data_IF_659782432777
#
_entry.id   IF_659782432777
#
_cell.length_a   1.000
_cell.length_b   1.000
_cell.length_c   1.000
_cell.angle_alpha   90.00
_cell.angle_beta   90.00
_cell.angle_gamma   90.00
#
_symmetry.space_group_name_H-M   'P 1'
#
loop_
_entity.id
_entity.type
_entity.pdbx_description
1 polymer ?
#
# COMPACT_ATOMS: atom_id res chain seq x y z
N UNK A 1 -51.72 28.74 -4.83
CA UNK A 1 -50.46 28.56 -5.49
C UNK A 1 -49.40 28.24 -4.13
N UNK A 2 -49.08 27.05 -3.17
CA UNK A 2 -48.22 27.39 -2.46
C UNK A 2 -46.73 26.57 -3.11
N UNK A 3 -45.58 27.17 -2.90
CA UNK A 3 -44.01 26.53 -3.65
C UNK A 3 -43.74 25.86 -2.35
N UNK A 4 -42.99 24.25 -2.68
CA UNK A 4 -42.72 23.64 -1.51
C UNK A 4 -41.18 24.40 -1.50
N UNK A 5 -40.78 24.87 -0.63
CA UNK A 5 -39.27 25.08 -0.81
C UNK A 5 -38.14 23.96 -0.22
N UNK A 6 -38.16 22.84 -1.00
CA UNK A 6 -37.02 21.89 -0.81
C UNK A 6 -35.91 22.74 -0.01
N UNK A 7 -36.08 22.07 1.39
CA UNK A 7 -34.79 22.66 2.48
C UNK A 7 -33.79 21.14 2.23
N UNK A 8 -32.82 21.22 1.39
CA UNK A 8 -31.71 20.11 1.41
C UNK A 8 -31.23 20.41 2.71
N UNK A 9 -30.67 19.05 3.23
CA UNK A 9 -30.10 18.76 4.65
C UNK A 9 -28.82 19.52 4.65
N UNK A 10 -28.09 20.27 5.37
CA UNK A 10 -27.14 20.53 5.56
C UNK A 10 -25.94 19.39 5.81
N UNK A 11 -25.52 18.73 5.19
CA UNK A 11 -24.58 17.73 5.69
C UNK A 11 -23.29 18.59 6.09
N UNK A 12 -23.31 18.32 8.01
CA UNK A 12 -22.27 18.80 8.55
C UNK A 12 -20.78 18.02 8.33
N UNK A 13 -19.89 18.59 7.50
CA UNK A 13 -18.19 18.02 7.34
C UNK A 13 -17.84 17.82 8.98
N UNK A 14 -17.58 16.63 8.60
CA UNK A 14 -16.02 16.08 9.59
C UNK A 14 -14.97 16.59 8.67
N UNK A 15 -14.04 17.65 9.12
CA UNK A 15 -12.89 17.86 8.42
C UNK A 15 -12.14 16.82 8.96
N UNK A 16 -12.15 15.33 8.49
CA UNK A 16 -10.91 14.86 9.08
C UNK A 16 -9.33 15.00 8.05
N UNK A 17 -9.23 16.19 7.48
CA UNK A 17 -7.92 16.41 6.51
C UNK A 17 -7.07 16.91 7.30
N UNK A 18 -7.32 17.19 8.98
CA UNK A 18 -6.06 17.67 9.53
C UNK A 18 -5.63 16.53 10.13
N UNK A 19 -6.40 15.35 10.48
CA UNK A 19 -6.09 14.41 11.14
C UNK A 19 -5.13 13.61 9.95
N UNK A 20 -5.43 13.24 8.80
CA UNK A 20 -4.52 12.75 7.60
C UNK A 20 -3.46 13.68 7.40
N UNK A 21 -3.58 14.83 7.63
CA UNK A 21 -2.46 15.64 7.51
C UNK A 21 -1.31 15.22 8.56
N UNK A 22 -2.05 14.90 9.43
CA UNK A 22 -1.16 14.55 10.77
C UNK A 22 -0.08 13.61 10.61
N UNK A 23 -1.09 12.53 9.89
CA UNK A 23 -0.53 11.39 9.65
C UNK A 23 0.73 11.37 8.55
N UNK A 24 0.50 11.96 7.32
CA UNK A 24 1.21 12.69 6.72
C UNK A 24 2.63 13.00 7.25
N UNK A 25 2.75 13.86 7.95
CA UNK A 25 3.70 14.81 8.19
C UNK A 25 4.39 13.96 9.22
N UNK A 26 3.94 13.23 10.21
CA UNK A 26 4.61 12.12 10.80
C UNK A 26 5.32 11.34 10.04
N UNK A 27 5.02 10.81 8.96
CA UNK A 27 5.57 9.94 7.95
C UNK A 27 6.86 10.82 7.36
N UNK A 28 6.79 12.26 6.91
CA UNK A 28 7.60 12.99 6.65
C UNK A 28 8.78 13.45 7.66
N UNK A 29 8.65 13.42 9.16
CA UNK A 29 9.73 13.38 9.63
C UNK A 29 10.58 11.89 10.05
N UNK A 30 9.74 11.10 9.92
CA UNK A 30 10.54 9.37 9.82
C UNK A 30 11.52 9.64 8.40
N UNK A 31 11.23 9.98 7.46
CA UNK A 31 11.57 10.36 6.28
C UNK A 31 13.20 10.96 6.51
N UNK A 32 13.06 12.16 7.25
CA UNK A 32 14.54 13.16 7.53
C UNK A 32 14.85 12.48 8.74
N UNK A 33 14.81 11.58 9.57
CA UNK A 33 15.66 10.98 10.14
C UNK A 33 16.07 9.77 10.13
N UNK A 34 16.32 9.64 8.71
CA UNK A 34 16.71 8.56 7.98
C UNK A 34 18.26 9.38 6.77
N UNK A 35 19.07 10.10 7.34
CA UNK A 35 20.16 9.66 6.60
C UNK A 35 21.24 9.30 7.09
N UNK A 36 22.34 8.36 6.78
CA UNK A 36 23.48 7.81 8.02
C UNK A 36 23.42 7.22 9.15
N UNK A 37 23.72 6.00 8.58
CA UNK A 37 24.14 4.98 9.96
C UNK A 37 24.49 3.85 9.28
N UNK A 38 25.51 3.91 8.50
CA UNK A 38 26.23 2.89 8.75
C UNK A 38 27.02 2.64 9.87
N UNK A 39 26.90 1.81 10.88
CA UNK A 39 27.62 1.19 11.74
C UNK A 39 27.30 0.28 13.11
N UNK A 40 27.40 -0.88 12.54
CA UNK A 40 27.68 -2.09 13.77
C UNK A 40 26.22 -2.32 14.06
N UNK A 41 25.81 -3.66 14.28
CA UNK A 41 25.11 -4.55 14.84
C UNK A 41 25.69 -4.98 16.14
N UNK A 42 25.47 -4.87 17.23
CA UNK A 42 25.13 -5.09 18.63
C UNK A 42 24.53 -3.81 19.42
N UNK A 43 23.33 -4.00 19.81
CA UNK A 43 22.51 -2.61 20.80
C UNK A 43 20.86 -2.89 20.54
N UNK A 44 20.19 -3.62 21.09
CA UNK A 44 18.88 -3.84 21.17
C UNK A 44 18.13 -5.25 21.89
N UNK A 45 19.04 -5.30 23.00
CA UNK A 45 18.62 -6.54 24.08
C UNK A 45 18.70 -5.76 25.03
N UNK A 46 18.96 -4.72 25.59
CA UNK A 46 18.47 -4.03 26.83
C UNK A 46 17.60 -3.01 26.68
N UNK A 47 16.47 -3.04 26.35
CA UNK A 47 14.85 -2.05 26.73
C UNK A 47 13.84 -3.16 27.08
N UNK A 48 13.92 -3.99 27.68
CA UNK A 48 12.58 -4.47 28.55
C UNK A 48 12.53 -5.32 29.39
N UNK A 49 13.21 -4.82 30.31
CA UNK A 49 13.33 -4.94 31.80
C UNK A 49 13.30 -3.91 32.85
N UNK A 50 12.02 -4.23 33.75
CA UNK A 50 11.38 -3.69 34.55
C UNK A 50 9.93 -2.97 34.94
N UNK A 51 9.44 -3.66 35.35
CA UNK A 51 8.10 -3.31 36.32
C UNK A 51 7.66 -4.63 37.14
N UNK A 52 7.41 -4.41 38.37
CA UNK A 52 7.30 -5.41 39.23
C UNK A 52 6.42 -5.47 39.78
N UNK A 53 6.51 -7.09 40.33
CA UNK A 53 5.96 -7.71 41.07
C UNK A 53 4.91 -7.50 42.71
N UNK A 54 3.56 -8.44 42.59
CA UNK A 54 3.37 -8.39 44.32
C UNK A 54 2.77 -9.07 44.34
N UNK A 55 2.84 -9.87 45.87
CA UNK A 55 3.42 -11.17 46.53
C UNK A 55 2.39 -11.77 46.99
N UNK A 56 2.61 -13.12 46.64
CA UNK A 56 1.95 -14.66 47.29
C UNK A 56 2.44 -15.56 47.35
N UNK A 57 2.90 -15.38 48.96
CA UNK A 57 3.35 -16.86 49.63
C UNK A 57 2.79 -18.09 49.11
N UNK A 58 2.64 -19.69 49.24
CA UNK A 58 2.97 -19.92 50.48
C UNK A 58 3.33 -21.55 49.90
N UNK A 59 4.49 -22.06 50.55
CA UNK A 59 4.72 -23.71 51.01
C UNK A 59 4.86 -25.06 50.11
N UNK A 60 5.51 -25.43 50.67
CA UNK A 60 6.14 -27.46 50.03
C UNK A 60 5.44 -27.87 50.21
N UNK A 61 6.38 -29.20 50.17
CA UNK A 61 5.42 -30.33 50.60
C UNK A 61 4.37 -31.46 49.58
N UNK A 62 5.15 -32.85 49.89
CA UNK A 62 5.63 -33.91 49.76
C UNK A 62 5.25 -35.18 49.18
N UNK A 63 5.36 -35.96 48.76
CA UNK A 63 5.52 -37.38 49.17
C UNK A 63 4.25 -38.33 48.73
N UNK A 64 3.71 -39.32 47.94
CA UNK A 64 4.44 -40.77 48.62
C UNK A 64 4.15 -41.52 46.94
N UNK A 65 4.59 -43.04 46.85
CA UNK A 65 5.45 -43.50 45.86
C UNK A 65 4.47 -44.61 46.12
N UNK A 66 4.58 -45.96 44.83
CA UNK A 66 4.76 -47.33 44.77
C UNK A 66 4.67 -47.53 43.52
N UNK A 67 4.95 -48.80 42.62
CA UNK A 67 5.82 -49.79 43.13
C UNK A 67 5.90 -50.22 41.84
N UNK A 68 6.96 -51.21 41.32
CA UNK A 68 7.06 -52.64 40.32
C UNK A 68 5.86 -52.74 39.28
N UNK A 69 7.06 -52.97 38.57
CA UNK A 69 7.91 -53.93 38.30
C UNK A 69 9.00 -53.92 37.10
N UNK A 70 10.06 -54.84 36.52
CA UNK A 70 11.14 -55.12 35.69
C UNK A 70 11.10 -55.78 34.77
N UNK A 71 11.10 -56.56 33.75
CA UNK A 71 12.70 -56.07 33.32
C UNK A 71 12.67 -56.64 31.71
N UNK A 72 13.75 -55.82 30.76
CA UNK A 72 15.08 -56.77 30.16
C UNK A 72 15.65 -55.97 29.12
N UNK A 73 16.85 -56.05 28.64
CA UNK A 73 17.61 -55.72 28.15
C UNK A 73 18.13 -56.55 26.59
N UNK A 74 18.83 -55.57 25.89
CA UNK A 74 19.89 -56.32 24.74
C UNK A 74 20.20 -55.11 23.65
N UNK A 75 21.04 -54.39 24.10
CA UNK A 75 22.43 -53.90 23.58
C UNK A 75 22.24 -53.71 21.60
N UNK A 76 23.13 -52.83 21.06
CA UNK A 76 23.07 -52.13 19.98
C UNK A 76 24.26 -52.30 18.65
N UNK A 77 24.31 -51.08 18.12
CA UNK A 77 25.64 -50.84 16.91
C UNK A 77 24.80 -50.91 15.35
N UNK A 78 25.57 -50.15 14.60
CA UNK A 78 26.82 -48.83 14.56
C UNK A 78 26.40 -47.43 14.33
N UNK A 79 26.69 -46.58 14.23
CA UNK A 79 27.08 -45.52 13.74
C UNK A 79 28.43 -45.53 12.61
N UNK A 80 28.35 -44.79 11.76
CA UNK A 80 29.07 -44.66 10.63
C UNK A 80 29.57 -43.30 10.15
N UNK A 81 30.55 -42.42 11.03
CA UNK A 81 31.83 -41.92 10.35
C UNK A 81 32.79 -42.39 9.79
N UNK A 82 32.75 -41.34 8.35
CA UNK A 82 34.10 -41.21 7.98
C UNK A 82 34.35 -39.73 7.16
N UNK A 83 35.73 -39.51 7.55
CA UNK A 83 36.08 -37.87 7.08
C UNK A 83 37.08 -38.44 6.00
N UNK A 84 37.55 -36.80 5.92
CA UNK A 84 37.69 -36.19 5.09
C UNK A 84 38.82 -35.96 3.81
N UNK A 85 38.40 -35.79 2.72
CA UNK A 85 39.89 -34.91 1.91
C UNK A 85 39.42 -33.69 0.94
N UNK A 86 39.96 -32.62 0.83
CA UNK A 86 40.26 -31.72 0.59
C UNK A 86 40.36 -31.50 -0.58
N UNK A 87 39.76 -30.15 -1.84
CA UNK A 87 40.22 -29.19 -1.41
C UNK A 87 39.69 -28.14 -3.10
N UNK A 88 39.13 -26.65 -2.54
CA UNK A 88 38.83 -25.47 -3.54
C UNK A 88 39.21 -25.69 -5.04
N UNK A 89 37.22 -25.00 -5.14
CA UNK A 89 37.82 -24.20 -5.89
C UNK A 89 36.21 -23.25 -5.63
N UNK A 90 36.08 -22.28 -5.39
CA UNK A 90 34.98 -21.35 -5.03
C UNK A 90 35.05 -20.58 -6.54
N UNK A 91 33.98 -20.31 -6.89
CA UNK A 91 33.17 -19.65 -7.92
C UNK A 91 32.52 -18.56 -6.83
N UNK A 92 32.33 -17.30 -7.21
CA UNK A 92 31.66 -15.98 -6.34
C UNK A 92 29.95 -16.93 -6.93
N UNK A 93 29.08 -16.63 -5.81
CA UNK A 93 27.94 -16.96 -6.06
C UNK A 93 27.18 -15.87 -6.58
N UNK A 94 26.98 -16.09 -7.90
CA UNK A 94 25.98 -14.53 -8.17
C UNK A 94 24.72 -14.85 -7.55
N UNK A 95 24.66 -14.03 -6.28
CA UNK A 95 23.70 -13.63 -5.70
C UNK A 95 22.52 -12.92 -6.32
N UNK A 96 21.66 -13.49 -7.39
CA UNK A 96 20.91 -13.10 -7.99
C UNK A 96 19.64 -12.65 -7.04
N UNK A 97 19.70 -11.73 -6.29
CA UNK A 97 18.30 -11.25 -5.69
C UNK A 97 17.34 -10.77 -6.77
N UNK A 98 16.82 -11.54 -6.79
CA UNK A 98 15.62 -11.65 -7.55
C UNK A 98 14.69 -10.53 -7.23
N UNK A 99 14.33 -9.37 -8.14
CA UNK A 99 13.57 -8.46 -7.35
C UNK A 99 12.27 -8.79 -6.92
N UNK A 100 12.21 -9.20 -5.39
CA UNK A 100 11.29 -9.41 -4.96
C UNK A 100 10.01 -9.09 -5.27
N UNK A 101 9.00 -10.47 -5.33
CA UNK A 101 7.98 -10.38 -6.17
C UNK A 101 6.79 -9.45 -5.27
N UNK A 102 5.86 -8.46 -6.51
CA UNK A 102 5.25 -7.74 -5.92
C UNK A 102 4.30 -7.88 -5.03
N UNK A 103 4.51 -7.91 -3.28
CA UNK A 103 4.00 -8.14 -2.01
C UNK A 103 2.73 -8.33 -2.26
N UNK A 104 1.81 -7.74 -3.82
CA UNK A 104 0.25 -8.12 -3.98
C UNK A 104 -0.10 -9.49 -3.92
N UNK A 105 0.72 -10.24 -4.69
CA UNK A 105 0.60 -11.47 -5.16
C UNK A 105 -0.05 -12.13 -4.31
N UNK A 106 0.71 -12.31 -2.93
CA UNK A 106 0.48 -13.24 -1.63
C UNK A 106 -0.80 -12.50 -1.17
N UNK A 107 -0.75 -10.99 -0.75
CA UNK A 107 -1.99 -10.14 -0.52
C UNK A 107 -3.31 -10.95 -1.18
N UNK A 108 -3.59 -10.73 -2.34
CA UNK A 108 -4.44 -11.33 -2.73
C UNK A 108 -4.60 -13.18 -3.09
N UNK A 109 -4.14 -13.72 -2.53
CA UNK A 109 -4.28 -15.16 -2.13
C UNK A 109 -4.47 -15.32 -0.44
N UNK A 110 -4.11 -14.62 0.42
CA UNK A 110 -4.41 -14.64 2.25
C UNK A 110 -5.38 -13.76 2.65
N UNK A 111 -5.93 -12.59 1.84
CA UNK A 111 -7.36 -11.96 2.52
C UNK A 111 -8.33 -12.26 2.43
N UNK A 112 -9.42 -12.44 3.12
CA UNK A 112 -10.60 -13.16 2.50
C UNK A 112 -11.81 -12.13 1.42
N UNK A 113 -12.81 -12.61 0.92
CA UNK A 113 -13.23 -11.63 -0.20
C UNK A 113 -14.31 -10.47 0.62
N UNK A 114 -13.88 -9.59 0.32
CA UNK A 114 -14.95 -8.24 1.00
C UNK A 114 -16.45 -8.59 0.28
N UNK A 115 -17.37 -8.44 1.36
CA UNK A 115 -18.86 -8.14 0.80
C UNK A 115 -19.12 -7.25 -0.17
N UNK A 116 -19.70 -7.29 -1.49
CA UNK A 116 -20.31 -6.20 -2.10
C UNK A 116 -21.84 -6.54 -2.49
N UNK A 117 -21.95 -5.48 -1.92
CA UNK A 117 -23.57 -5.16 -2.05
C UNK A 117 -23.85 -4.80 -4.18
N UNK A 118 -25.25 -5.39 -4.52
CA UNK A 118 -25.12 -4.75 -6.03
C UNK A 118 -24.72 -3.80 -6.43
N UNK A 119 -25.23 -2.84 -6.03
CA UNK A 119 -25.14 -1.37 -5.65
C UNK A 119 -23.07 -1.07 -6.27
N UNK A 120 -22.91 -1.70 -4.92
CA UNK A 120 -21.17 -1.21 -4.65
C UNK A 120 -20.54 -2.00 -6.18
N UNK A 121 -20.83 -3.45 -6.72
CA UNK A 121 -20.75 -3.88 -7.72
C UNK A 121 -20.63 -3.25 -9.02
N UNK A 122 -21.55 -3.21 -9.50
CA UNK A 122 -22.09 -2.10 -9.79
C UNK A 122 -20.69 -1.21 -10.58
N UNK A 123 -20.84 -0.30 -9.22
CA UNK A 123 -20.43 1.05 -8.77
C UNK A 123 -18.83 0.06 -9.18
N UNK A 124 -17.88 -0.66 -9.09
CA UNK A 124 -16.49 -1.30 -9.13
C UNK A 124 -16.81 -1.62 -10.22
N UNK A 125 -17.90 -2.26 -11.36
CA UNK A 125 -17.73 -2.24 -12.52
C UNK A 125 -17.40 -0.88 -13.37
N UNK A 126 -18.26 -0.17 -12.85
CA UNK A 126 -17.96 1.33 -13.42
C UNK A 126 -16.91 1.88 -13.02
N UNK A 127 -16.08 2.01 -12.32
CA UNK A 127 -14.79 2.45 -11.77
C UNK A 127 -14.26 1.76 -13.17
N UNK A 128 -14.23 0.24 -13.47
CA UNK A 128 -13.17 -0.56 -14.42
C UNK A 128 -13.15 0.13 -15.98
N UNK A 129 -14.80 0.71 -15.97
CA UNK A 129 -14.63 1.23 -17.32
C UNK A 129 -14.48 2.50 -18.20
N UNK A 130 -13.89 3.17 -16.55
CA UNK A 130 -14.10 5.01 -17.22
C UNK A 130 -12.80 5.32 -16.06
N UNK A 131 -13.07 5.27 -14.67
CA UNK A 131 -11.93 6.25 -13.72
C UNK A 131 -10.99 5.23 -13.98
N UNK A 132 -10.78 3.70 -13.38
CA UNK A 132 -9.73 3.28 -13.76
C UNK A 132 -9.18 3.67 -15.64
N UNK A 133 -9.53 3.81 -16.42
CA UNK A 133 -9.34 3.95 -17.65
C UNK A 133 -8.30 5.63 -17.79
N UNK A 134 -9.16 6.40 -16.92
CA UNK A 134 -8.37 7.62 -16.70
C UNK A 134 -7.02 7.44 -15.99
N UNK A 135 -7.16 7.20 -15.07
CA UNK A 135 -5.78 6.30 -14.31
C UNK A 135 -4.93 6.02 -15.08
N UNK A 136 -5.31 5.00 -15.94
CA UNK A 136 -4.46 4.07 -17.06
C UNK A 136 -3.87 4.45 -18.22
N UNK A 137 -4.05 6.12 -18.33
CA UNK A 137 -3.47 6.93 -19.37
C UNK A 137 -2.32 7.28 -19.19
N UNK A 138 -1.27 6.88 -17.99
CA UNK A 138 0.38 6.64 -18.85
C UNK A 138 0.39 5.01 -17.66
N UNK A 139 0.16 4.17 -18.32
CA UNK A 139 -0.02 2.55 -17.93
C UNK A 139 -0.84 1.88 -19.12
N UNK A 140 0.34 1.53 -20.26
CA UNK A 140 -0.22 0.26 -21.13
C UNK A 140 -0.57 -1.01 -20.05
N UNK A 141 -0.15 -1.44 -18.61
CA UNK A 141 -0.68 -2.51 -19.10
C UNK A 141 -1.99 -2.30 -17.94
N UNK A 142 -2.73 -1.16 -17.90
CA UNK A 142 -4.36 -1.26 -17.60
C UNK A 142 -3.99 -1.54 -16.30
N UNK A 143 -3.22 -1.41 -15.58
CA UNK A 143 -3.23 -1.64 -13.98
C UNK A 143 -4.52 -1.56 -13.30
N UNK A 144 -5.02 0.16 -13.40
CA UNK A 144 -6.36 0.55 -12.68
C UNK A 144 -7.57 -0.28 -13.35
N UNK A 145 -7.87 0.16 -14.26
CA UNK A 145 -8.86 -0.66 -14.71
C UNK A 145 -9.45 -2.33 -14.61
N UNK A 146 -7.88 -3.00 -14.77
CA UNK A 146 -7.87 -4.47 -14.90
C UNK A 146 -7.70 -5.01 -12.90
N UNK A 147 -6.28 -4.71 -12.69
CA UNK A 147 -5.69 -5.15 -11.30
C UNK A 147 -6.65 -4.78 -10.10
N UNK A 148 -6.49 -3.52 -10.03
CA UNK A 148 -7.05 -3.08 -9.04
C UNK A 148 -8.35 -3.72 -8.97
N UNK A 149 -9.91 -3.59 -9.49
CA UNK A 149 -10.82 -4.11 -9.30
C UNK A 149 -10.38 -5.28 -8.66
N UNK A 150 -9.62 -6.34 -9.08
CA UNK A 150 -9.32 -7.78 -8.33
C UNK A 150 -8.77 -7.45 -6.42
N UNK A 151 -8.14 -6.19 -6.28
CA UNK A 151 -7.36 -6.20 -5.09
C UNK A 151 -9.19 -5.39 -4.10
N UNK A 152 -9.61 -4.53 -5.08
CA UNK A 152 -11.06 -4.11 -4.23
C UNK A 152 -12.04 -5.22 -3.85
N UNK A 153 -11.88 -6.60 -4.30
CA UNK A 153 -12.78 -7.23 -3.73
C UNK A 153 -12.27 -8.15 -2.38
N UNK A 154 -10.88 -7.80 -2.08
CA UNK A 154 -10.12 -8.03 -0.98
C UNK A 154 -9.70 -7.04 -0.21
N UNK A 155 -9.25 -5.75 -0.55
CA UNK A 155 -8.87 -4.83 -0.05
C UNK A 155 -10.36 -3.64 0.67
N UNK A 156 -10.88 -3.84 2.17
CA UNK A 156 -11.76 -2.82 2.38
C UNK A 156 -11.31 -1.53 1.92
N UNK A 157 -10.51 -1.04 2.07
CA UNK A 157 -10.03 0.26 2.00
C UNK A 157 -10.00 0.62 0.75
N UNK A 158 -9.31 -0.15 -0.61
CA UNK A 158 -9.30 -0.53 -2.09
C UNK A 158 -10.58 0.04 -2.38
N UNK A 159 -11.23 -0.76 -1.93
CA UNK A 159 -13.27 -1.15 -2.56
C UNK A 159 -13.49 -0.02 -1.95
N UNK A 160 -13.57 0.92 -0.81
CA UNK A 160 -14.20 2.30 -0.74
C UNK A 160 -13.52 3.19 -1.48
N UNK A 161 -12.56 3.45 -1.70
CA UNK A 161 -11.92 4.74 -2.39
C UNK A 161 -12.13 3.77 -3.88
N UNK A 162 -12.62 3.10 -4.86
CA UNK A 162 -13.45 2.80 -6.55
C UNK A 162 -14.52 3.07 -5.98
N UNK A 163 -15.12 2.62 -5.04
CA UNK A 163 -16.80 3.16 -5.23
C UNK A 163 -17.00 4.42 -5.40
N UNK A 164 -16.27 5.34 -3.72
CA UNK A 164 -16.25 6.40 -4.33
C UNK A 164 -15.81 7.43 -5.16
N UNK A 165 -14.80 6.77 -5.90
CA UNK A 165 -14.66 7.67 -7.09
C UNK A 165 -15.50 6.93 -8.56
N UNK A 166 -16.04 5.97 -8.34
CA UNK A 166 -17.01 5.75 -9.50
C UNK A 166 -18.37 6.17 -9.22
N UNK A 167 -18.95 6.62 -8.17
CA UNK A 167 -20.32 7.09 -7.76
C UNK A 167 -20.37 8.35 -7.88
N UNK A 168 -18.71 9.37 -7.16
CA UNK A 168 -19.03 10.65 -7.89
C UNK A 168 -18.82 11.18 -9.69
N UNK A 169 -17.27 10.58 -9.98
CA UNK A 169 -17.90 10.33 -11.36
C UNK A 169 -19.35 10.32 -12.17
N UNK A 170 -20.06 9.30 -11.52
CA UNK A 170 -21.10 9.47 -12.21
C UNK A 170 -22.57 9.91 -12.28
N UNK A 171 -21.84 10.59 -10.40
CA UNK A 171 -23.34 11.66 -10.50
C UNK A 171 -22.36 13.10 -10.81
N UNK A 172 -21.32 13.29 -10.95
CA UNK A 172 -20.89 14.45 -11.82
C UNK A 172 -21.06 14.69 -13.49
N UNK A 173 -21.01 12.93 -14.10
CA UNK A 173 -21.47 13.03 -15.27
C UNK A 173 -23.08 13.34 -15.93
N UNK A 174 -23.85 13.16 -14.83
CA UNK A 174 -25.29 13.10 -14.93
C UNK A 174 -26.36 13.54 -14.30
N UNK A 175 -26.48 15.19 -13.99
CA UNK A 175 -26.43 16.19 -12.84
C UNK A 175 -27.95 16.38 -12.73
N UNK A 176 -28.75 15.70 -13.81
CA UNK A 176 -29.95 15.60 -13.84
C UNK A 176 -30.70 14.66 -13.54
N UNK A 177 -30.11 13.32 -13.07
CA UNK A 177 -30.85 12.21 -13.49
C UNK A 177 -31.29 12.04 -11.70
N UNK A 178 -32.27 11.42 -11.88
CA UNK A 178 -32.82 11.23 -10.62
C UNK A 178 -32.34 10.96 -9.36
N UNK A 179 -30.99 9.82 -9.84
CA UNK A 179 -30.21 8.99 -9.16
C UNK A 179 -28.72 9.95 -8.96
N UNK A 180 -28.61 10.64 -9.00
CA UNK A 180 -27.57 11.93 -8.63
C UNK A 180 -27.41 12.30 -7.19
N UNK A 181 -28.29 12.48 -6.50
CA UNK A 181 -28.29 12.65 -5.01
C UNK A 181 -27.86 11.41 -4.18
N UNK A 182 -28.71 10.00 -4.77
CA UNK A 182 -28.25 8.58 -4.06
C UNK A 182 -26.26 8.41 -4.39
N UNK A 183 -25.88 8.80 -5.82
CA UNK A 183 -24.47 8.65 -6.04
C UNK A 183 -23.64 9.36 -5.24
N UNK A 184 -23.87 11.01 -5.59
CA UNK A 184 -23.37 11.99 -4.60
C UNK A 184 -23.00 11.47 -3.11
N UNK A 185 -24.20 10.89 -2.00
CA UNK A 185 -23.93 10.19 -0.80
C UNK A 185 -23.48 9.37 -0.48
N UNK A 186 -23.21 8.15 -1.67
CA UNK A 186 -22.51 6.99 -1.50
C UNK A 186 -21.22 7.23 -1.88
N UNK A 187 -20.74 8.12 -2.62
CA UNK A 187 -19.80 8.28 -3.23
C UNK A 187 -18.63 9.39 -1.61
N UNK A 188 -19.55 10.33 -1.28
CA UNK A 188 -19.53 10.58 0.32
C UNK A 188 -19.11 9.84 1.23
N UNK A 189 -19.73 8.40 1.81
CA UNK A 189 -20.23 7.57 2.33
C UNK A 189 -18.96 6.73 2.51
N UNK A 190 -18.48 6.12 1.35
CA UNK A 190 -17.37 5.42 0.65
C UNK A 190 -16.23 5.78 0.94
N UNK A 191 -15.84 7.54 0.37
CA UNK A 191 -15.05 8.49 0.74
C UNK A 191 -14.82 8.40 2.23
N UNK A 192 -15.58 8.68 3.58
CA UNK A 192 -15.74 8.74 4.28
C UNK A 192 -14.61 7.65 4.83
N UNK A 193 -15.42 6.39 4.85
CA UNK A 193 -14.79 5.20 5.28
C UNK A 193 -13.13 4.75 4.80
N UNK A 194 -13.16 5.14 3.76
CA UNK A 194 -11.98 4.97 2.96
C UNK A 194 -10.82 5.98 4.06
N UNK A 195 -10.97 7.36 4.41
CA UNK A 195 -10.23 8.19 5.22
C UNK A 195 -10.17 7.76 6.41
N UNK A 196 -11.01 7.07 7.26
CA UNK A 196 -11.09 6.29 8.06
C UNK A 196 -10.30 5.51 8.66
N UNK A 197 -9.82 4.43 7.36
CA UNK A 197 -9.24 3.26 7.39
C UNK A 197 -8.06 3.47 7.33
N UNK A 198 -7.95 5.13 6.08
CA UNK A 198 -6.27 5.38 5.88
C UNK A 198 -5.93 5.89 6.32
N UNK A 199 -6.15 6.54 7.77
CA UNK A 199 -6.10 7.34 9.04
C UNK A 199 -4.92 6.56 9.95
N UNK A 200 -5.74 5.27 10.02
CA UNK A 200 -5.22 3.89 10.56
C UNK A 200 -3.88 3.37 10.39
N UNK A 201 -4.03 3.58 8.44
CA UNK A 201 -2.52 2.80 8.02
C UNK A 201 -1.03 4.08 7.84
N UNK A 202 -1.64 5.20 8.26
CA UNK A 202 -0.08 6.03 8.10
C UNK A 202 0.21 6.69 9.18
N UNK A 203 -0.96 6.13 10.42
CA UNK A 203 -0.23 6.53 11.69
C UNK A 203 0.94 6.47 12.47
N UNK A 204 1.19 6.62 13.49
CA UNK A 204 2.67 6.59 14.00
C UNK A 204 3.27 5.17 14.37
N UNK A 205 2.10 4.01 14.57
CA UNK A 205 2.44 2.87 14.44
C UNK A 205 2.64 1.95 13.51
N UNK A 206 2.86 2.62 12.31
CA UNK A 206 2.95 1.86 11.02
C UNK A 206 4.27 2.60 10.26
N UNK A 207 5.56 2.04 10.52
CA UNK A 207 6.67 2.67 9.77
C UNK A 207 6.88 2.72 8.66
N UNK A 208 6.19 1.41 8.18
CA UNK A 208 6.57 1.03 6.52
C UNK A 208 4.93 1.32 5.88
N UNK A 209 4.24 2.22 5.08
CA UNK A 209 2.93 2.36 4.56
C UNK A 209 3.23 1.11 3.78
N UNK A 210 2.15 0.56 3.79
CA UNK A 210 2.00 -1.16 2.75
C UNK A 210 1.69 -0.47 1.17
N UNK A 211 2.11 -1.15 0.35
CA UNK A 211 1.73 -1.46 -0.89
C UNK A 211 -0.16 -0.53 -1.08
N UNK A 212 -0.97 -1.11 -0.15
CA UNK A 212 -2.50 -1.07 0.02
C UNK A 212 -1.84 0.86 0.11
N UNK A 213 -1.90 1.09 0.96
CA UNK A 213 -1.53 2.26 1.28
C UNK A 213 -0.80 3.74 0.53
N UNK A 214 -0.20 2.90 -0.08
CA UNK A 214 0.00 4.25 -1.12
C UNK A 214 -1.12 3.88 -2.33
N UNK A 215 -1.91 3.26 -2.72
CA UNK A 215 -2.73 2.67 -4.11
C UNK A 215 -3.88 3.44 -3.16
N UNK A 216 -4.50 3.32 -2.28
CA UNK A 216 -5.53 4.31 -1.62
C UNK A 216 -5.09 5.32 -1.14
N UNK A 217 -4.41 5.84 -1.33
CA UNK A 217 -3.59 7.32 -1.49
C UNK A 217 -4.23 7.62 -2.52
N UNK A 218 -3.64 7.15 -3.85
CA UNK A 218 -3.85 7.97 -4.66
C UNK A 218 -5.09 7.87 -5.01
N UNK A 219 -5.50 6.78 -5.52
CA UNK A 219 -7.29 6.82 -5.35
C UNK A 219 -8.06 7.91 -4.33
N UNK A 220 -7.80 8.24 -3.65
CA UNK A 220 -8.21 9.65 -2.80
C UNK A 220 -7.70 10.91 -3.59
N UNK A 221 -6.87 10.83 -3.93
CA UNK A 221 -6.24 11.98 -4.80
C UNK A 221 -7.06 12.39 -5.59
N UNK A 222 -7.55 11.09 -6.34
CA UNK A 222 -8.37 10.86 -7.71
C UNK A 222 -9.84 11.64 -6.76
N UNK A 223 -10.43 11.13 -6.01
CA UNK A 223 -11.75 11.32 -5.84
C UNK A 223 -11.88 12.80 -5.80
N UNK A 224 -10.55 13.39 -4.92
CA UNK A 224 -10.37 15.05 -4.67
C UNK A 224 -10.34 16.06 -5.89
N UNK A 225 -9.73 15.19 -6.61
CA UNK A 225 -9.30 16.41 -8.04
C UNK A 225 -10.86 16.26 -8.78
N UNK A 226 -11.66 15.12 -8.88
CA UNK A 226 -13.28 16.02 -9.41
C UNK A 226 -13.44 16.78 -9.19
N UNK A 227 -13.66 17.52 -8.24
CA UNK A 227 -14.46 18.42 -7.49
C UNK A 227 -13.50 19.73 -7.73
N UNK A 228 -12.49 20.29 -8.58
CA UNK A 228 -11.66 21.14 -8.95
C UNK A 228 -10.63 21.85 -7.51
N UNK A 229 -10.08 20.50 -6.63
CA UNK A 229 -9.16 20.99 -5.93
C UNK A 229 -8.63 21.87 -5.38
N UNK A 230 -9.49 21.42 -3.84
CA UNK A 230 -9.08 22.65 -2.96
C UNK A 230 -7.77 21.99 -1.60
N UNK A 231 -7.55 22.44 -0.36
CA UNK A 231 -6.32 22.17 0.41
C UNK A 231 -5.98 20.50 0.28
N UNK A 232 -7.54 20.09 0.01
CA UNK A 232 -7.01 18.24 0.70
C UNK A 232 -6.56 17.17 -0.68
N UNK A 233 -6.59 18.24 -1.53
CA UNK A 233 -6.54 17.29 -2.69
C UNK A 233 -4.60 17.40 -2.74
N UNK A 234 -4.21 18.62 -1.86
CA UNK A 234 -2.68 19.22 -2.22
C UNK A 234 -2.29 18.06 -0.69
N UNK A 235 -2.88 17.77 0.38
CA UNK A 235 -2.39 17.00 1.17
C UNK A 235 -2.40 15.79 0.69
N UNK A 236 -3.45 15.05 0.31
CA UNK A 236 -3.30 13.64 -0.37
C UNK A 236 -2.18 13.48 -1.60
N UNK A 237 -1.92 14.72 -2.32
CA UNK A 237 0.00 14.38 -3.34
C UNK A 237 1.16 14.67 -2.36
N UNK A 238 0.93 15.70 -1.17
CA UNK A 238 2.14 15.41 -0.77
C UNK A 238 2.14 14.14 0.26
N UNK A 239 1.19 13.47 0.84
CA UNK A 239 1.05 11.96 1.34
C UNK A 239 1.59 11.06 -0.17
N UNK A 240 1.08 10.86 -1.12
CA UNK A 240 1.73 10.49 -2.17
C UNK A 240 3.55 10.48 -2.30
N UNK A 241 4.05 11.92 -2.03
CA UNK A 241 5.11 11.99 -2.31
C UNK A 241 6.17 11.20 -1.25
N UNK A 242 5.61 11.42 0.20
CA UNK A 242 5.84 10.90 1.28
C UNK A 242 5.80 9.76 1.26
N UNK A 243 4.54 8.82 1.30
CA UNK A 243 4.45 7.63 1.19
C UNK A 243 5.95 7.11 -0.27
N UNK A 244 6.20 7.14 -1.46
CA UNK A 244 6.40 7.33 -2.28
C UNK A 244 8.14 7.11 -1.90
N UNK A 245 8.51 8.21 -1.45
CA UNK A 245 10.36 8.27 -1.08
C UNK A 245 10.01 7.15 -0.43
N UNK A 246 9.61 7.26 1.05
CA UNK A 246 9.66 6.05 2.08
C UNK A 246 9.58 4.47 1.62
N UNK A 247 9.06 4.36 0.66
CA UNK A 247 9.03 2.85 -0.41
C UNK A 247 9.66 3.08 -1.33
N UNK A 248 10.73 4.07 -1.85
CA UNK A 248 11.16 4.01 -2.70
C UNK A 248 11.15 3.72 -4.59
N UNK A 249 9.23 4.21 -4.34
CA UNK A 249 8.78 3.83 -5.61
C UNK A 249 9.14 5.15 -6.74
N UNK A 250 9.84 5.05 -7.97
CA UNK A 250 9.54 5.17 -9.26
C UNK A 250 9.07 5.02 -10.16
N UNK A 251 9.32 5.80 -11.42
CA UNK A 251 8.97 5.24 -12.39
C UNK A 251 9.08 4.22 -13.20
N UNK A 252 9.46 3.37 -12.55
CA UNK A 252 10.26 2.02 -13.04
C UNK A 252 10.28 0.79 -12.14
N UNK A 253 9.68 0.61 -10.90
CA UNK A 253 9.88 0.52 -9.99
C UNK A 253 8.83 -1.07 -10.34
N UNK A 254 8.50 -0.97 -10.84
CA UNK A 254 7.03 -1.79 -11.84
C UNK A 254 5.93 -1.63 -10.95
N UNK A 255 4.88 -3.41 -11.43
CA UNK A 255 4.04 -3.38 -11.14
C UNK A 255 2.88 -2.08 -10.68
N UNK A 256 1.87 -2.19 -9.63
CA UNK A 256 0.58 -1.04 -9.14
C UNK A 256 1.81 0.35 -8.44
N UNK A 257 2.84 0.31 -7.64
CA UNK A 257 3.78 1.38 -7.64
C UNK A 257 4.03 1.99 -8.47
N UNK A 258 4.58 1.36 -10.09
CA UNK A 258 4.77 2.39 -10.86
C UNK A 258 3.54 3.10 -11.35
N UNK A 259 2.83 2.00 -12.03
CA UNK A 259 1.37 2.68 -12.34
C UNK A 259 0.77 3.62 -11.21
N UNK A 260 1.12 3.42 -9.94
CA UNK A 260 0.73 4.37 -8.68
C UNK A 260 1.37 5.76 -9.11
N UNK A 261 2.72 5.52 -9.12
CA UNK A 261 3.59 6.81 -9.67
C UNK A 261 3.14 7.39 -10.97
N UNK A 262 2.76 7.47 -11.95
CA UNK A 262 2.57 7.90 -13.35
C UNK A 262 1.24 8.25 -12.90
N UNK A 263 0.09 7.53 -12.65
CA UNK A 263 -0.68 8.26 -12.14
C UNK A 263 -0.61 9.67 -11.14
N UNK A 264 -0.14 9.07 -10.07
CA UNK A 264 0.16 10.87 -9.11
C UNK A 264 0.92 12.18 -9.79
N UNK A 265 1.66 11.35 -10.71
CA UNK A 265 2.98 12.73 -11.73
C UNK A 265 2.18 13.03 -12.58
N UNK A 266 0.91 12.61 -12.98
CA UNK A 266 0.16 13.36 -13.87
C UNK A 266 -1.59 14.66 -12.96
N UNK A 267 -1.37 13.90 -11.84
CA UNK A 267 -1.92 15.00 -11.37
C UNK A 267 -1.55 16.13 -10.57
N UNK A 268 0.10 15.81 -10.07
CA UNK A 268 1.22 16.90 -9.90
C UNK A 268 1.20 17.91 -11.13
N UNK A 269 1.27 17.35 -12.47
CA UNK A 269 1.43 18.77 -13.35
C UNK A 269 -0.21 18.88 -13.52
N UNK A 270 -1.17 18.81 -13.52
CA UNK A 270 -1.82 19.29 -13.05
C UNK A 270 -2.53 20.30 -12.09
N UNK A 271 -1.97 19.61 -10.91
CA UNK A 271 -1.90 20.72 -9.67
C UNK A 271 -0.85 22.15 -9.81
N UNK A 272 0.35 21.44 -10.23
CA UNK A 272 1.67 22.45 -10.66
C UNK A 272 1.04 23.29 -11.49
N UNK A 273 0.08 23.05 -12.95
CA UNK A 273 -0.27 24.19 -13.65
C UNK A 273 -1.61 25.43 -13.14
N UNK A 274 -2.22 24.50 -11.86
CA UNK A 274 -3.46 25.46 -11.59
C UNK A 274 -3.15 26.19 -10.55
N UNK A 275 -1.62 25.99 -9.35
CA UNK A 275 -1.58 26.62 -8.76
C UNK A 275 -0.17 27.68 -9.05
N UNK A 276 0.26 27.19 -10.21
CA UNK A 276 1.52 28.31 -10.97
C UNK A 276 2.59 27.49 -9.72
N UNK A 277 3.14 26.32 -9.55
CA UNK A 277 3.95 26.08 -8.78
C UNK A 277 4.77 25.17 -9.17
N UNK A 278 5.95 24.69 -8.80
CA UNK A 278 6.95 23.84 -9.24
C UNK A 278 6.07 22.81 -8.50
N UNK A 279 7.09 21.16 -9.48
CA UNK A 279 6.71 20.22 -9.06
C UNK A 279 7.22 19.25 -7.72
N UNK A 280 6.31 19.26 -6.31
CA UNK A 280 7.10 18.45 -5.62
C UNK A 280 8.48 17.41 -5.57
N UNK A 281 8.13 16.68 -6.44
CA UNK A 281 9.46 15.38 -7.07
C UNK A 281 9.85 16.38 -8.67
N UNK A 282 11.41 16.44 -8.43
CA UNK A 282 11.83 16.54 -9.68
C UNK A 282 11.26 16.00 -10.99
N UNK A 283 10.91 16.43 -11.91
CA UNK A 283 11.06 15.75 -12.96
C UNK A 283 12.07 14.91 -13.64
N UNK A 284 13.20 15.41 -13.46
CA UNK A 284 14.48 14.60 -13.70
C UNK A 284 14.57 13.19 -13.14
N UNK A 285 14.41 13.41 -11.77
CA UNK A 285 14.32 12.13 -10.66
C UNK A 285 12.89 11.59 -10.93
N UNK A 286 12.25 11.35 -11.95
CA UNK A 286 10.88 10.47 -12.42
C UNK A 286 12.00 9.26 -12.64
N UNK A 287 12.99 9.14 -13.67
CA UNK A 287 13.50 8.79 -14.44
C UNK A 287 15.07 8.20 -13.65
N UNK A 288 15.54 9.32 -12.93
CA UNK A 288 17.08 8.84 -12.29
C UNK A 288 17.49 7.64 -11.79
N UNK A 289 16.40 6.87 -11.42
CA UNK A 289 16.00 5.86 -10.94
C UNK A 289 16.78 4.72 -12.12
N UNK A 290 16.64 5.12 -13.42
CA UNK A 290 16.98 3.85 -14.81
C UNK A 290 18.25 4.73 -14.90
N UNK A 291 19.26 5.40 -13.81
CA UNK A 291 20.27 5.37 -14.26
C UNK A 291 21.13 3.92 -13.66
N UNK A 292 20.63 3.01 -13.15
CA UNK A 292 21.68 1.97 -13.20
C UNK A 292 21.17 0.99 -13.97
N UNK A 293 20.14 0.93 -15.22
CA UNK A 293 20.01 0.29 -15.77
C UNK A 293 20.28 0.38 -17.34
N UNK A 294 20.64 1.64 -17.06
CA UNK A 294 21.18 2.45 -18.70
C UNK A 294 22.88 1.60 -18.93
N UNK A 295 23.47 0.89 -18.00
CA UNK A 295 24.68 0.60 -18.64
C UNK A 295 24.15 -1.39 -18.82
N UNK A 296 23.27 -1.30 -18.86
CA UNK A 296 22.74 -3.04 -19.04
C UNK A 296 21.76 -3.24 -19.61
N UNK A 297 21.45 -3.03 -21.08
CA UNK A 297 20.27 -3.75 -21.58
C UNK A 297 19.49 -3.11 -22.85
N UNK A 298 19.76 -1.69 -23.07
CA UNK A 298 19.55 -1.36 -23.95
C UNK A 298 19.38 -1.71 -25.24
N UNK A 299 20.79 -2.38 -25.58
CA UNK A 299 21.16 -2.75 -26.53
C UNK A 299 21.14 -4.34 -26.38
N UNK A 300 20.50 -5.10 -25.78
CA UNK A 300 20.43 -6.39 -25.17
C UNK A 300 19.04 -6.99 -25.49
N UNK A 301 18.06 -5.74 -25.24
CA UNK A 301 16.65 -6.46 -25.63
C UNK A 301 16.29 -5.66 -26.80
N UNK A 302 16.45 -4.86 -27.51
CA UNK A 302 16.49 -4.90 -28.73
C UNK A 302 16.91 -6.05 -29.78
N UNK A 303 18.14 -6.20 -29.56
CA UNK A 303 18.36 -7.71 -30.29
C UNK A 303 18.18 -8.81 -29.77
N UNK A 304 16.98 -9.23 -28.89
CA UNK A 304 16.75 -10.54 -28.50
C UNK A 304 15.38 -10.67 -29.27
N UNK A 305 14.77 -9.46 -29.68
CA UNK A 305 13.80 -9.34 -30.56
C UNK A 305 13.52 -10.05 -31.93
N UNK A 306 14.95 -9.46 -32.42
CA UNK A 306 15.30 -10.16 -33.73
C UNK A 306 15.89 -11.72 -33.95
N UNK A 307 16.29 -11.94 -32.97
CA UNK A 307 16.69 -13.18 -33.10
C UNK A 307 15.81 -14.20 -32.90
N UNK A 308 14.60 -14.32 -32.92
CA UNK A 308 13.48 -15.26 -32.50
C UNK A 308 13.10 -15.23 -33.73
N UNK A 309 12.85 -14.61 -35.19
CA UNK A 309 12.65 -14.76 -36.76
C UNK A 309 13.36 -15.66 -37.45
#
# INVERSE_FOLDING_TARGET
MSGCRVVLPVIKFIDETELIVDGYLVLADHSKSSPDAVENESGLQAVFSQCPSAPGQCSDEELSPNGYHASNASDPVPLQLTSPTSRDQTSPGDCQTSPQGSGWGDFLDQSPAVFLTPNEANLLNRFTQVVGQWMDLSDLSQTWSKLVPHFAIRASLVKECCVACAAKQLALSNPQSPGTEEWMRQAQSSYSIAIAQLIRHVSIDCPAPSPETFVATVLCSVYEMMDATGSDWQAHLEGISQIGKIRGINGTCGGLEEAGFWCFARQEVVCCLINRSKPRIDPESWYEILGQRTEVGREDMANRRYALQ
#
